data_IF_628442820050
#
_entry.id   IF_628442820050
#
_cell.length_a   1.000
_cell.length_b   1.000
_cell.length_c   1.000
_cell.angle_alpha   90.00
_cell.angle_beta   90.00
_cell.angle_gamma   90.00
#
_symmetry.space_group_name_H-M   'P 1'
#
loop_
_entity.id
_entity.type
_entity.pdbx_description
1 polymer ?
#
# COMPACT_ATOMS: atom_id res chain seq x y z
N UNK A 1 3.04 -3.96 -21.22
CA UNK A 1 4.05 -2.87 -20.37
C UNK A 1 3.13 -1.66 -19.16
N UNK A 2 3.35 -1.46 -18.31
CA UNK A 2 2.42 -0.34 -17.31
C UNK A 2 2.75 0.66 -17.73
N UNK A 3 1.94 1.29 -18.00
CA UNK A 3 2.42 3.21 -18.25
C UNK A 3 2.87 3.65 -16.89
N UNK A 4 4.07 4.27 -17.73
CA UNK A 4 5.36 5.35 -16.70
C UNK A 4 4.41 5.71 -15.65
N UNK A 5 3.36 6.85 -16.04
CA UNK A 5 2.78 7.00 -15.13
C UNK A 5 2.22 6.38 -14.07
N UNK A 6 1.59 5.13 -14.02
CA UNK A 6 1.19 4.27 -13.15
C UNK A 6 1.95 3.40 -12.29
N UNK A 7 3.24 3.59 -13.12
CA UNK A 7 4.55 2.91 -11.89
C UNK A 7 4.77 4.25 -10.99
N UNK A 8 5.45 5.56 -11.72
CA UNK A 8 4.99 6.55 -10.70
C UNK A 8 4.26 6.89 -9.76
N UNK A 9 2.80 6.22 -9.95
CA UNK A 9 1.94 6.27 -8.67
C UNK A 9 1.94 5.05 -8.01
N UNK A 10 2.49 4.02 -7.88
CA UNK A 10 2.64 3.04 -6.95
C UNK A 10 3.76 3.72 -6.13
N UNK A 11 4.89 4.06 -7.37
CA UNK A 11 6.46 4.48 -6.34
C UNK A 11 5.98 5.99 -5.48
N UNK A 12 4.86 6.84 -5.80
CA UNK A 12 4.29 7.79 -4.46
C UNK A 12 3.69 7.18 -3.59
N UNK A 13 2.79 5.86 -4.14
CA UNK A 13 2.35 5.53 -2.93
C UNK A 13 3.28 4.52 -1.82
N UNK A 14 4.18 3.67 -2.27
CA UNK A 14 5.12 3.18 -1.28
C UNK A 14 6.40 3.68 -0.96
N UNK A 15 6.16 5.18 -1.04
CA UNK A 15 7.00 6.10 -0.49
C UNK A 15 6.59 6.57 0.97
N UNK A 16 5.27 6.63 1.16
CA UNK A 16 4.58 7.11 1.83
C UNK A 16 4.79 6.75 3.57
N UNK A 17 4.88 5.29 3.31
CA UNK A 17 5.63 4.64 4.75
C UNK A 17 6.92 5.22 4.99
N UNK A 18 7.48 5.66 4.00
CA UNK A 18 9.49 5.56 4.26
C UNK A 18 9.40 6.69 4.67
N UNK A 19 8.45 7.97 3.99
CA UNK A 19 8.19 9.55 4.90
C UNK A 19 7.50 9.55 6.08
N UNK A 20 6.90 8.81 6.69
CA UNK A 20 6.20 9.09 7.66
C UNK A 20 7.58 8.27 8.86
N UNK A 21 8.47 7.09 8.39
CA UNK A 21 9.16 6.46 9.21
C UNK A 21 10.33 7.29 9.34
N UNK A 22 11.00 7.78 8.46
CA UNK A 22 11.59 9.21 8.79
C UNK A 22 10.98 10.37 9.68
N UNK A 23 10.16 10.85 9.26
CA UNK A 23 9.60 11.82 10.11
C UNK A 23 9.65 11.74 11.28
N UNK A 24 9.29 10.66 11.78
CA UNK A 24 9.49 9.89 13.20
C UNK A 24 10.74 9.83 14.14
N UNK A 25 11.61 9.06 12.63
CA UNK A 25 13.18 9.23 13.68
C UNK A 25 14.04 10.38 13.90
N UNK A 26 13.16 10.94 12.44
CA UNK A 26 13.62 12.78 12.79
C UNK A 26 12.75 13.49 14.30
N UNK A 27 11.41 13.05 14.60
CA UNK A 27 11.25 14.01 15.83
C UNK A 27 11.70 13.01 17.52
N UNK A 28 12.17 12.11 17.12
CA UNK A 28 12.73 11.21 18.05
C UNK A 28 14.06 11.51 18.32
N UNK A 29 14.65 11.73 17.52
CA UNK A 29 16.37 12.53 17.67
C UNK A 29 16.53 13.63 17.58
N UNK A 30 15.03 14.51 17.73
CA UNK A 30 15.14 15.99 18.58
C UNK A 30 14.48 15.95 20.06
N UNK A 31 15.64 16.07 20.59
CA UNK A 31 15.41 16.32 22.32
C UNK A 31 15.62 17.68 22.38
N UNK A 32 14.23 18.07 23.02
CA UNK A 32 14.38 19.24 23.35
C UNK A 32 15.45 19.57 24.87
N UNK A 33 15.71 19.07 25.87
CA UNK A 33 16.87 18.81 26.67
C UNK A 33 18.21 18.80 26.29
N UNK A 34 18.54 18.95 25.08
CA UNK A 34 19.83 19.35 24.23
C UNK A 34 19.89 20.76 24.96
N UNK A 35 19.03 21.73 25.13
CA UNK A 35 18.70 22.64 25.34
C UNK A 35 19.38 22.78 26.93
N UNK A 36 19.39 22.03 27.94
CA UNK A 36 20.17 22.05 28.92
C UNK A 36 21.34 22.92 29.44
N UNK A 37 21.49 23.77 30.15
CA UNK A 37 22.75 24.04 30.36
C UNK A 37 22.81 25.42 29.79
N UNK A 38 21.84 26.05 28.50
CA UNK A 38 22.07 27.46 27.97
C UNK A 38 21.63 28.41 28.84
N UNK A 39 22.29 29.73 29.16
CA UNK A 39 21.28 30.37 29.81
C UNK A 39 19.79 31.09 29.34
N UNK A 40 19.81 30.82 27.59
CA UNK A 40 18.48 30.78 27.31
C UNK A 40 17.77 29.64 27.26
N UNK A 41 17.67 28.96 28.32
CA UNK A 41 16.94 27.25 28.16
C UNK A 41 15.38 27.30 27.73
N UNK A 42 14.72 28.61 27.93
CA UNK A 42 13.41 28.55 28.25
C UNK A 42 12.75 28.63 26.50
N UNK A 43 13.75 29.74 26.14
CA UNK A 43 14.09 29.97 24.47
C UNK A 43 13.87 28.96 23.84
N UNK A 44 15.47 28.28 23.63
CA UNK A 44 15.68 27.26 23.14
C UNK A 44 14.63 25.95 22.99
N UNK A 45 14.82 25.33 24.19
CA UNK A 45 13.77 24.38 24.48
C UNK A 45 12.03 24.40 23.84
N UNK A 46 11.72 25.71 23.80
CA UNK A 46 10.77 26.19 22.61
C UNK A 46 10.60 26.18 21.20
N UNK A 47 11.41 26.11 21.05
CA UNK A 47 12.13 26.48 19.72
C UNK A 47 12.64 25.05 19.24
N UNK A 48 13.17 24.09 19.68
CA UNK A 48 13.53 22.47 19.60
C UNK A 48 12.21 22.33 19.28
N UNK A 49 10.99 21.84 20.59
CA UNK A 49 9.77 21.91 20.25
C UNK A 49 8.85 22.05 19.48
N UNK A 50 8.80 23.26 18.94
CA UNK A 50 8.07 23.79 17.58
C UNK A 50 8.74 23.38 16.52
N UNK A 51 10.06 22.81 16.46
CA UNK A 51 11.08 22.50 15.14
C UNK A 51 10.83 20.84 15.51
N UNK A 52 10.66 20.15 16.46
CA UNK A 52 10.13 18.97 16.43
C UNK A 52 8.82 18.67 15.80
N UNK A 53 7.64 19.29 16.46
CA UNK A 53 6.31 19.38 15.67
C UNK A 53 6.89 19.67 14.57
N UNK A 54 7.40 20.56 14.09
CA UNK A 54 6.79 21.15 12.47
C UNK A 54 7.61 20.18 11.40
N UNK A 55 8.50 18.60 12.57
CA UNK A 55 8.85 17.90 11.63
C UNK A 55 7.62 16.94 11.36
N UNK A 56 7.30 16.47 12.27
CA UNK A 56 5.31 15.77 12.46
C UNK A 56 4.37 16.19 11.46
N UNK A 57 4.44 18.01 11.67
CA UNK A 57 3.23 18.60 9.91
C UNK A 57 3.88 18.51 8.81
N UNK A 58 5.27 18.45 9.04
CA UNK A 58 5.78 18.03 7.47
C UNK A 58 5.77 16.92 6.72
N UNK A 59 6.16 16.04 8.12
CA UNK A 59 5.85 14.75 7.29
C UNK A 59 5.03 13.98 6.89
N UNK A 60 3.80 14.63 7.41
CA UNK A 60 2.50 14.57 7.68
C UNK A 60 1.34 14.99 5.94
N UNK A 61 2.25 16.35 5.91
CA UNK A 61 1.29 16.63 4.85
C UNK A 61 2.70 16.66 3.71
N UNK A 62 3.89 16.39 3.43
CA UNK A 62 4.69 15.10 2.48
C UNK A 62 3.59 13.93 1.87
N UNK A 63 3.33 12.98 3.52
CA UNK A 63 2.64 11.70 2.81
C UNK A 63 1.28 12.52 2.14
N UNK A 64 0.59 12.96 2.59
CA UNK A 64 -0.81 13.82 1.63
C UNK A 64 -0.50 14.17 0.45
N UNK A 65 -0.02 14.83 0.29
CA UNK A 65 0.77 14.95 -0.90
C UNK A 65 1.33 13.74 -2.04
N UNK A 66 1.59 12.90 -1.35
CA UNK A 66 2.42 11.65 -1.96
C UNK A 66 0.98 10.69 -2.13
N UNK A 67 -0.19 11.08 -1.34
CA UNK A 67 -1.47 10.25 -1.57
C UNK A 67 -2.45 10.85 -2.86
N UNK A 68 -2.22 12.39 -2.75
CA UNK A 68 -2.97 12.78 -3.16
C UNK A 68 -2.27 12.87 -4.96
N UNK A 69 -1.25 12.93 -5.11
CA UNK A 69 -0.56 12.52 -6.24
C UNK A 69 -0.47 11.54 -6.71
N UNK A 70 -0.39 10.06 -6.03
CA UNK A 70 -0.98 8.91 -6.13
C UNK A 70 -2.19 9.08 -6.74
N UNK A 71 -3.37 9.11 -6.23
CA UNK A 71 -4.16 9.37 -6.90
C UNK A 71 -4.82 9.75 -8.12
N UNK A 72 -3.76 10.91 -8.47
CA UNK A 72 -4.01 11.97 -9.61
C UNK A 72 -3.32 11.04 -10.89
N UNK A 73 -2.09 10.36 -10.31
CA UNK A 73 -1.46 10.08 -11.38
C UNK A 73 -2.36 8.51 -11.93
N UNK A 74 -2.81 8.03 -11.05
CA UNK A 74 -3.86 6.53 -11.25
C UNK A 74 -5.02 7.01 -12.01
N UNK A 75 -5.38 8.00 -11.84
CA UNK A 75 -6.71 8.83 -12.80
C UNK A 75 -6.37 9.11 -14.53
N UNK A 76 -5.00 9.80 -14.13
CA UNK A 76 -4.41 10.63 -15.46
C UNK A 76 -3.91 9.38 -16.13
N UNK A 77 -3.55 8.09 -15.60
CA UNK A 77 -3.01 7.11 -16.53
C UNK A 77 -4.04 6.07 -17.14
N UNK A 78 -5.62 6.10 -16.70
CA UNK A 78 -6.65 6.06 -17.04
C UNK A 78 -7.61 6.82 -18.06
N UNK A 79 -6.95 7.93 -18.74
CA UNK A 79 -7.72 9.04 -18.93
C UNK A 79 -8.94 9.52 -18.41
N UNK A 80 -9.43 9.46 -17.18
CA UNK A 80 -10.13 9.73 -16.20
C UNK A 80 -10.31 11.35 -16.39
N UNK A 81 -11.06 12.20 -15.91
CA UNK A 81 -11.25 13.22 -15.21
C UNK A 81 -10.88 13.62 -13.83
N UNK A 82 -10.45 14.55 -13.83
CA UNK A 82 -9.86 14.48 -12.40
C UNK A 82 -11.13 15.40 -11.07
N UNK A 83 -12.54 15.34 -11.91
CA UNK A 83 -13.44 15.51 -11.20
C UNK A 83 -13.59 13.97 -9.50
N UNK A 84 -13.20 12.88 -9.66
CA UNK A 84 -12.82 11.63 -9.33
C UNK A 84 -11.99 11.76 -8.02
N UNK A 85 -10.98 13.26 -7.91
CA UNK A 85 -10.18 13.44 -7.26
C UNK A 85 -10.70 13.31 -6.09
N UNK A 86 -11.49 14.26 -5.45
CA UNK A 86 -12.15 14.39 -4.42
C UNK A 86 -12.53 13.44 -3.52
N UNK A 87 -12.83 12.12 -4.40
CA UNK A 87 -12.99 10.38 -3.46
C UNK A 87 -11.42 9.98 -2.88
N UNK A 88 -10.75 10.61 -3.27
CA UNK A 88 -9.30 10.49 -2.88
C UNK A 88 -9.20 10.85 -0.88
N UNK A 89 -10.37 12.08 -0.62
CA UNK A 89 -10.68 12.26 0.80
C UNK A 89 -11.15 10.98 1.86
N UNK A 90 -12.28 10.26 1.08
CA UNK A 90 -12.57 9.21 1.70
C UNK A 90 -11.64 8.03 1.58
N UNK A 91 -10.61 7.91 1.53
CA UNK A 91 -8.81 7.28 1.93
C UNK A 91 -9.12 5.77 1.33
N UNK A 92 -8.72 4.74 1.67
CA UNK A 92 -9.18 3.63 0.97
C UNK A 92 -10.24 3.00 0.40
N UNK A 93 -11.14 3.55 0.89
CA UNK A 93 -12.60 2.81 0.45
C UNK A 93 -12.90 3.74 -1.11
N UNK A 94 -12.17 5.07 -0.91
CA UNK A 94 -12.52 6.38 -2.47
C UNK A 94 -11.74 5.91 -3.59
N UNK A 95 -10.47 5.24 -2.75
CA UNK A 95 -9.22 4.75 -3.88
C UNK A 95 -9.85 3.84 -4.33
N UNK A 96 -10.45 2.56 -3.63
CA UNK A 96 -11.24 1.15 -4.10
C UNK A 96 -12.04 2.20 -5.68
N UNK A 97 -12.40 2.74 -5.25
CA UNK A 97 -13.22 3.24 -6.35
C UNK A 97 -12.74 3.84 -7.56
N UNK A 98 -11.89 4.69 -7.36
CA UNK A 98 -10.64 5.38 -8.26
C UNK A 98 -10.44 3.65 -8.86
N UNK A 99 -9.59 3.21 -8.01
CA UNK A 99 -8.96 1.58 -8.94
C UNK A 99 -9.96 0.91 -9.73
N UNK A 100 -11.23 1.30 -9.57
CA UNK A 100 -12.43 0.22 -9.92
C UNK A 100 -12.72 0.93 -11.37
N UNK A 101 -12.46 2.51 -11.47
CA UNK A 101 -12.96 2.73 -13.11
C UNK A 101 -12.13 2.60 -14.01
N UNK A 102 -12.88 2.27 -15.09
CA UNK A 102 -12.42 1.74 -16.47
C UNK A 102 -11.40 2.87 -16.92
N UNK A 103 -10.50 2.12 -17.71
CA UNK A 103 -9.33 2.63 -18.47
C UNK A 103 -9.97 2.97 -19.89
N UNK A 104 -10.15 4.28 -20.19
CA UNK A 104 -10.65 4.54 -21.45
C UNK A 104 -9.41 4.75 -22.66
N UNK A 105 -8.19 4.11 -22.22
CA UNK A 105 -7.30 3.83 -23.35
C UNK A 105 -6.44 2.71 -22.93
N UNK A 106 -6.99 1.71 -22.19
CA UNK A 106 -6.10 0.30 -22.40
C UNK A 106 -5.23 -0.06 -23.52
N UNK A 107 -3.85 -0.47 -23.01
CA UNK A 107 -2.97 -0.64 -23.63
C UNK A 107 -3.49 -2.27 -24.20
N UNK A 108 -2.95 -2.92 -25.48
CA UNK A 108 -3.35 -3.95 -26.04
C UNK A 108 -2.88 -5.06 -25.26
N UNK A 109 -1.87 -5.21 -24.22
CA UNK A 109 -1.41 -6.57 -23.35
C UNK A 109 -2.33 -6.25 -21.92
N UNK A 110 -3.20 -4.92 -22.00
CA UNK A 110 -3.69 -4.99 -20.60
C UNK A 110 -5.14 -5.91 -20.29
N UNK A 111 -4.90 -7.52 -20.32
CA UNK A 111 -5.94 -8.32 -20.40
C UNK A 111 -6.81 -8.45 -19.16
N UNK A 112 -7.09 -7.04 -18.13
CA UNK A 112 -7.83 -7.57 -17.04
C UNK A 112 -8.64 -6.40 -17.69
N UNK A 113 -7.94 -5.08 -18.08
CA UNK A 113 -9.30 -4.26 -18.61
C UNK A 113 -9.96 -4.48 -19.93
N UNK A 114 -9.56 -5.73 -20.64
CA UNK A 114 -10.13 -6.41 -21.49
C UNK A 114 -11.59 -7.14 -21.14
N UNK A 115 -11.15 -8.21 -19.71
CA UNK A 115 -11.80 -9.01 -18.98
C UNK A 115 -13.27 -7.81 -18.98
N UNK A 116 -12.72 -6.94 -17.82
CA UNK A 116 -13.83 -5.91 -17.15
C UNK A 116 -15.13 -5.41 -18.39
N UNK A 117 -14.09 -4.77 -19.15
CA UNK A 117 -14.85 -4.20 -20.82
C UNK A 117 -15.94 -4.90 -21.23
N UNK A 118 -15.78 -6.51 -21.10
CA UNK A 118 -16.93 -6.98 -21.62
C UNK A 118 -17.70 -7.43 -20.26
N UNK A 119 -17.68 -7.13 -19.29
CA UNK A 119 -18.85 -7.62 -18.23
C UNK A 119 -20.03 -6.55 -18.62
N UNK A 120 -21.00 -6.99 -18.43
CA UNK A 120 -22.12 -5.72 -18.33
C UNK A 120 -22.07 -5.44 -16.80
N UNK A 121 -22.70 -4.38 -16.65
CA UNK A 121 -22.37 -3.48 -15.70
C UNK A 121 -22.74 -4.06 -14.01
N UNK A 122 -24.19 -4.89 -13.97
CA UNK A 122 -23.74 -5.68 -12.64
C UNK A 122 -22.94 -6.71 -12.12
N UNK A 123 -22.46 -7.49 -13.16
CA UNK A 123 -21.17 -8.39 -12.92
C UNK A 123 -20.40 -7.41 -12.50
N UNK A 124 -19.96 -6.04 -13.10
CA UNK A 124 -19.11 -5.54 -12.99
C UNK A 124 -19.08 -5.03 -11.06
N UNK A 125 -20.06 -4.38 -10.96
CA UNK A 125 -20.35 -4.34 -9.75
C UNK A 125 -20.10 -5.27 -8.49
N UNK A 126 -20.38 -6.36 -8.72
CA UNK A 126 -20.30 -7.79 -7.82
C UNK A 126 -18.95 -8.08 -8.43
N UNK A 127 -18.20 -8.15 -9.30
CA UNK A 127 -17.19 -8.22 -9.06
C UNK A 127 -16.01 -7.25 -8.22
N UNK A 128 -16.19 -5.98 -8.04
CA UNK A 128 -15.54 -4.97 -7.53
C UNK A 128 -16.09 -4.90 -5.84
N UNK A 129 -17.16 -5.46 -5.63
CA UNK A 129 -17.76 -5.45 -4.70
C UNK A 129 -16.86 -6.86 -3.57
N UNK A 130 -16.87 -7.98 -4.15
CA UNK A 130 -16.19 -8.88 -4.14
C UNK A 130 -14.86 -8.75 -4.23
N UNK A 131 -14.14 -7.97 -4.60
CA UNK A 131 -12.99 -7.87 -4.66
C UNK A 131 -12.57 -7.21 -3.59
N UNK A 132 -13.08 -6.12 -3.35
CA UNK A 132 -13.17 -4.78 -1.89
C UNK A 132 -13.28 -6.35 -0.99
N UNK A 133 -13.80 -6.65 -0.83
CA UNK A 133 -14.00 -8.13 0.45
C UNK A 133 -13.01 -8.79 0.78
N UNK A 134 -12.52 -9.03 -0.75
CA UNK A 134 -11.20 -10.28 -0.59
C UNK A 134 -10.11 -9.41 -0.35
N UNK A 135 -10.08 -7.91 -0.87
CA UNK A 135 -8.74 -7.58 -0.49
C UNK A 135 -8.63 -6.96 0.96
N UNK A 136 -9.93 -6.51 1.50
CA UNK A 136 -9.79 -6.87 2.62
C UNK A 136 -9.39 -7.98 3.58
N UNK A 137 -9.98 -9.21 3.50
CA UNK A 137 -9.60 -10.07 4.47
C UNK A 137 -8.09 -10.11 3.84
N UNK A 138 -7.33 -10.29 2.65
CA UNK A 138 -5.91 -10.37 2.57
C UNK A 138 -5.45 -9.19 3.42
N UNK A 139 -5.31 -8.29 3.39
CA UNK A 139 -4.94 -7.32 4.12
C UNK A 139 -5.11 -7.57 5.30
N UNK A 140 -5.93 -7.86 5.83
CA UNK A 140 -6.18 -8.68 7.43
C UNK A 140 -5.64 -9.27 7.65
N UNK A 141 -5.48 -10.88 6.59
CA UNK A 141 -4.47 -11.61 7.15
C UNK A 141 -3.23 -11.30 7.20
N UNK A 142 -2.43 -10.60 6.29
CA UNK A 142 -1.62 -10.15 6.07
C UNK A 142 -0.77 -9.25 7.75
N UNK A 143 -1.84 -8.59 7.79
CA UNK A 143 -1.16 -8.09 9.26
C UNK A 143 -1.38 -8.96 10.18
N UNK A 144 -2.23 -9.75 10.27
CA UNK A 144 -2.45 -11.14 11.45
C UNK A 144 -1.09 -11.82 11.14
N UNK A 145 -0.25 -11.96 10.08
CA UNK A 145 0.64 -13.12 9.85
C UNK A 145 1.90 -12.04 10.26
N UNK A 146 1.99 -10.66 9.63
CA UNK A 146 2.86 -9.87 10.04
C UNK A 146 3.19 -10.03 12.04
N UNK A 147 2.51 -9.80 12.33
CA UNK A 147 1.96 -9.59 14.17
C UNK A 147 2.86 -11.08 14.58
N UNK A 148 1.91 -12.01 14.55
CA UNK A 148 2.61 -13.07 14.88
C UNK A 148 4.09 -13.41 14.40
N UNK A 149 4.64 -13.63 13.08
CA UNK A 149 5.99 -13.04 12.69
C UNK A 149 6.85 -12.50 13.39
N UNK A 150 5.84 -11.05 13.62
CA UNK A 150 6.89 -10.47 15.00
C UNK A 150 7.24 -10.40 16.39
N UNK A 151 6.07 -11.41 16.74
CA UNK A 151 5.89 -11.49 18.06
C UNK A 151 6.93 -12.88 18.30
N UNK A 152 6.94 -14.02 17.43
CA UNK A 152 8.06 -15.00 17.29
C UNK A 152 9.46 -14.50 16.83
N UNK A 153 10.10 -13.93 15.66
CA UNK A 153 11.28 -13.15 15.67
C UNK A 153 11.10 -12.18 16.80
N UNK A 154 11.13 -11.68 17.84
CA UNK A 154 11.27 -11.25 19.26
C UNK A 154 11.49 -11.93 20.28
N UNK A 155 10.95 -12.94 20.40
CA UNK A 155 10.66 -14.02 21.39
C UNK A 155 11.95 -14.76 21.20
N UNK A 156 12.98 -14.91 19.59
CA UNK A 156 13.62 -15.71 19.70
C UNK A 156 15.03 -14.53 19.71
N UNK A 157 15.02 -13.24 19.09
CA UNK A 157 16.01 -12.61 19.34
C UNK A 157 16.59 -11.81 21.12
N UNK A 158 15.19 -11.88 21.78
CA UNK A 158 15.74 -11.21 22.93
C UNK A 158 15.58 -12.54 24.35
N UNK A 159 14.78 -13.56 23.93
CA UNK A 159 14.66 -14.63 24.70
C UNK A 159 13.51 -14.52 25.33
N UNK A 160 12.49 -13.49 24.90
CA UNK A 160 11.71 -13.37 26.17
C UNK A 160 10.36 -14.55 25.67
N UNK A 161 9.95 -14.82 26.48
CA UNK A 161 9.05 -16.24 26.25
C UNK A 161 7.43 -15.36 25.35
N UNK A 162 7.07 -15.79 24.42
CA UNK A 162 6.19 -16.14 23.42
C UNK A 162 4.84 -15.12 24.68
N UNK A 163 4.54 -15.89 25.48
CA UNK A 163 3.65 -15.37 26.86
C UNK A 163 3.61 -14.49 27.13
N UNK A 164 4.90 -13.80 27.74
CA UNK A 164 5.02 -12.29 28.30
C UNK A 164 4.85 -11.42 27.04
N UNK A 165 5.43 -11.55 25.92
CA UNK A 165 5.03 -10.63 24.47
C UNK A 165 3.41 -10.13 24.19
N UNK A 166 2.69 -11.49 24.44
CA UNK A 166 1.50 -11.41 24.22
C UNK A 166 1.19 -10.40 25.26
N UNK A 167 1.24 -10.79 26.34
CA UNK A 167 0.30 -10.49 27.94
C UNK A 167 0.82 -8.68 27.46
N UNK A 168 1.97 -8.29 27.27
CA UNK A 168 2.60 -6.93 27.36
C UNK A 168 1.82 -6.17 25.91
N UNK A 169 1.57 -7.22 24.62
CA UNK A 169 1.09 -6.25 24.10
C UNK A 169 -0.59 -6.45 24.36
N UNK A 170 -1.15 -7.36 24.78
CA UNK A 170 -2.41 -6.97 25.38
C UNK A 170 -2.50 -5.73 26.64
N UNK A 171 -1.64 -5.00 27.57
CA UNK A 171 -2.06 -4.16 27.91
C UNK A 171 -1.89 -2.89 27.53
N UNK A 172 -1.04 -3.40 25.96
CA UNK A 172 -1.22 -2.11 25.29
C UNK A 172 -2.24 -1.92 24.13
N UNK A 173 -2.86 -2.93 24.22
CA UNK A 173 -3.74 -3.07 23.01
C UNK A 173 -4.38 -2.30 21.99
N UNK A 174 -4.94 -1.26 22.41
CA UNK A 174 -5.65 -0.17 21.93
C UNK A 174 -4.05 0.65 21.24
N UNK A 175 -3.03 0.77 21.40
CA UNK A 175 -1.89 1.18 20.56
C UNK A 175 -1.85 0.40 19.61
N UNK A 176 -1.81 -0.90 19.87
CA UNK A 176 -1.47 -1.83 18.46
C UNK A 176 -2.39 -2.28 18.12
N UNK A 177 -3.73 -2.13 18.35
CA UNK A 177 -4.91 -2.26 17.14
C UNK A 177 -5.18 -0.81 16.79
N UNK A 178 -4.13 -0.05 17.12
CA UNK A 178 -4.61 1.05 15.76
C UNK A 178 -3.39 1.47 14.83
N UNK A 179 -2.37 0.52 15.29
CA UNK A 179 -1.01 0.70 14.51
C UNK A 179 -1.69 -0.53 13.01
N UNK A 180 -2.03 -1.74 13.90
CA UNK A 180 -2.76 -2.59 12.65
C UNK A 180 -3.68 -1.42 11.97
N UNK A 181 -4.48 -1.71 12.22
CA UNK A 181 -5.53 -0.44 11.86
C UNK A 181 -4.65 0.22 10.21
N UNK A 182 -4.00 0.85 10.71
CA UNK A 182 -3.00 1.66 9.93
C UNK A 182 -2.49 1.14 9.00
N UNK A 183 -1.97 -0.37 9.37
CA UNK A 183 -1.17 -1.19 8.31
C UNK A 183 -2.22 -1.35 7.35
N UNK A 184 -3.66 -2.38 7.70
CA UNK A 184 -4.72 -2.42 6.97
C UNK A 184 -4.85 -1.73 5.97
N UNK A 185 -5.02 0.07 6.51
CA UNK A 185 -5.59 0.85 5.68
C UNK A 185 -4.66 1.16 4.86
N UNK A 186 -3.14 0.81 5.08
CA UNK A 186 -2.36 1.19 3.77
C UNK A 186 -2.37 0.09 2.69
N UNK A 187 -2.51 -1.22 3.43
CA UNK A 187 -2.76 -2.61 2.47
C UNK A 187 -3.70 -2.51 1.73
N UNK A 188 -4.69 -2.02 1.94
CA UNK A 188 -5.80 -1.94 0.79
C UNK A 188 -5.85 -1.49 -0.30
N UNK A 189 -5.34 0.00 -0.44
CA UNK A 189 -4.92 0.29 -1.93
C UNK A 189 -3.42 -0.05 -2.55
N UNK A 190 -2.85 -0.66 -1.73
CA UNK A 190 -1.63 -0.96 -2.11
C UNK A 190 -1.80 -2.07 -2.97
N UNK A 191 -2.71 -3.15 -2.67
CA UNK A 191 -3.56 -4.43 -3.21
C UNK A 191 -3.86 -3.69 -4.82
N UNK A 192 -5.29 -2.75 -4.45
CA UNK A 192 -5.70 -2.73 -5.52
C UNK A 192 -4.92 -2.10 -6.56
N UNK A 193 -3.83 -1.10 -6.35
CA UNK A 193 -2.68 -0.90 -6.60
C UNK A 193 -1.86 -1.70 -7.60
N UNK A 194 -2.00 -3.13 -7.16
CA UNK A 194 -1.06 -4.20 -7.50
C UNK A 194 -1.75 -5.68 -8.05
N UNK A 195 -3.10 -5.59 -8.16
CA UNK A 195 -3.99 -6.35 -8.47
C UNK A 195 -3.95 -6.21 -10.28
N UNK A 196 -3.84 -5.31 -10.72
CA UNK A 196 -4.25 -5.40 -12.12
C UNK A 196 -2.58 -6.23 -13.16
N UNK A 197 -1.51 -5.43 -12.32
CA UNK A 197 -0.33 -5.89 -12.78
C UNK A 197 -0.19 -7.41 -12.55
N UNK A 198 -0.37 -7.81 -11.65
CA UNK A 198 -0.34 -9.38 -10.98
C UNK A 198 -1.37 -10.26 -11.75
N UNK A 199 -2.27 -9.84 -12.55
CA UNK A 199 -3.03 -10.29 -13.12
C UNK A 199 -3.06 -10.51 -15.04
N UNK A 200 -2.21 -9.40 -14.72
CA UNK A 200 -1.58 -9.20 -16.55
C UNK A 200 -0.63 -10.25 -16.36
N UNK A 201 0.71 -10.70 -15.51
CA UNK A 201 1.32 -11.31 -15.11
C UNK A 201 1.05 -12.89 -15.50
N UNK A 202 0.12 -13.09 -14.55
CA UNK A 202 -0.51 -14.05 -14.76
C UNK A 202 -1.56 -14.61 -15.66
N UNK A 203 -1.74 -13.84 -16.02
CA UNK A 203 -2.50 -13.88 -17.78
C UNK A 203 -1.15 -14.34 -19.15
N UNK A 204 -0.16 -13.29 -18.94
CA UNK A 204 1.39 -13.72 -19.45
C UNK A 204 2.15 -15.32 -19.25
N UNK A 205 2.08 -15.36 -17.83
CA UNK A 205 2.37 -16.54 -17.88
C UNK A 205 1.49 -17.92 -18.19
N UNK A 206 0.20 -17.89 -17.99
CA UNK A 206 -0.65 -19.05 -18.65
C UNK A 206 -0.94 -19.21 -19.93
N UNK A 207 -0.25 -18.53 -21.19
CA UNK A 207 -0.39 -18.21 -22.20
C UNK A 207 1.07 -18.89 -22.60
N UNK A 208 2.02 -18.63 -21.74
CA UNK A 208 3.37 -18.98 -22.39
C UNK A 208 3.68 -20.56 -21.83
N UNK A 209 2.63 -20.97 -20.53
CA UNK A 209 2.88 -22.01 -20.41
C UNK A 209 1.64 -23.36 -21.54
N UNK A 210 0.64 -22.59 -21.74
CA UNK A 210 -0.15 -23.73 -23.05
C UNK A 210 0.40 -23.67 -24.38
N UNK A 211 1.82 -22.31 -24.51
CA UNK A 211 2.14 -22.47 -25.81
C UNK A 211 3.50 -23.10 -25.73
N UNK A 212 3.84 -23.85 -24.90
CA UNK A 212 4.57 -25.08 -24.79
C UNK A 212 4.28 -26.29 -25.52
N UNK A 213 4.92 -26.69 -26.81
CA UNK A 213 4.59 -28.36 -26.88
C UNK A 213 4.35 -29.29 -26.07
N UNK A 214 3.65 -30.34 -26.38
CA UNK A 214 3.45 -31.49 -24.90
C UNK A 214 5.09 -31.77 -25.68
N UNK A 215 5.83 -32.28 -24.62
CA UNK A 215 7.25 -32.88 -24.75
C UNK A 215 6.45 -34.48 -24.99
N UNK A 216 6.66 -34.56 -26.30
CA UNK A 216 6.62 -35.92 -26.59
C UNK A 216 6.38 -36.23 -28.25
N UNK A 217 5.96 -34.72 -28.83
CA UNK A 217 5.77 -34.79 -30.78
C UNK A 217 6.89 -34.84 -31.40
N UNK A 218 8.41 -35.68 -30.89
CA UNK A 218 9.61 -35.80 -31.37
C UNK A 218 9.80 -37.28 -31.79
N UNK A 219 8.86 -38.01 -32.48
CA UNK A 219 8.87 -39.99 -33.18
C UNK A 219 8.00 -39.90 -34.34
N UNK A 220 7.85 -38.99 -34.94
CA UNK A 220 7.39 -39.78 -36.73
C UNK A 220 8.17 -38.49 -37.85
N UNK A 221 8.22 -39.62 -38.77
CA UNK A 221 8.81 -38.77 -39.72
C UNK A 221 10.28 -38.84 -39.91
N UNK A 222 10.99 -39.65 -39.94
CA UNK A 222 11.86 -39.87 -41.41
C UNK A 222 12.14 -41.56 -41.45
N UNK A 223 11.32 -41.87 -42.59
CA UNK A 223 11.86 -42.72 -43.89
C UNK A 223 12.57 -44.12 -43.22
#
# INVERSE_FOLDING_TARGET
MPKLRYVLAVVCYVAIPAVVVAGVALFVLIDPEMARGRASYARDYRLLDAARLGILWASAALALVLWVSCCYLVLTSRRRSLRWLPLAVAGPFGFSVIAALEDRSPTPSDRYQHVIRKLPMHWRVCLEVALLIGVWFVAYGAVLVHRELMIYFESVTTGTPVSTLIAAQTASSGMWAAGEGFQELYLVPLLYLVWPTLFNIAGWLGARWSASPPAGAATSLKR
#
